data_IF_408408497638
#
_entry.id   IF_408408497638
#
_cell.length_a   1.000
_cell.length_b   1.000
_cell.length_c   1.000
_cell.angle_alpha   90.00
_cell.angle_beta   90.00
_cell.angle_gamma   90.00
#
_symmetry.space_group_name_H-M   'P 1'
#
loop_
_entity.id
_entity.type
_entity.pdbx_description
1 polymer ?
#
# COMPACT_ATOMS: atom_id res chain seq x y z
N UNK A 1 -2.84 13.12 -21.10
CA UNK A 1 -3.43 11.87 -21.55
C UNK A 1 -2.15 10.97 -22.26
N UNK A 2 -2.66 9.57 -21.58
CA UNK A 2 -1.22 8.63 -22.05
C UNK A 2 -2.06 7.67 -22.76
N UNK A 3 -1.33 7.14 -24.21
CA UNK A 3 -2.36 6.62 -25.05
C UNK A 3 -1.46 5.27 -25.11
N UNK A 4 -1.94 4.13 -24.96
CA UNK A 4 -1.08 2.92 -25.54
C UNK A 4 -1.06 2.70 -27.33
N UNK A 5 -0.05 2.48 -27.85
CA UNK A 5 0.29 2.51 -29.05
C UNK A 5 1.34 1.80 -29.99
N UNK A 6 1.45 1.61 -31.21
CA UNK A 6 2.92 1.07 -31.80
C UNK A 6 3.20 2.12 -32.78
N UNK A 7 4.41 2.57 -33.13
CA UNK A 7 5.32 3.08 -33.63
C UNK A 7 5.31 2.72 -35.16
N UNK A 8 4.44 3.20 -36.09
CA UNK A 8 4.34 2.51 -37.20
C UNK A 8 5.79 3.16 -38.41
N UNK A 9 6.00 4.16 -38.27
CA UNK A 9 7.36 4.85 -39.25
C UNK A 9 7.50 5.86 -38.52
N UNK A 10 8.72 6.39 -38.87
CA UNK A 10 9.69 7.34 -38.47
C UNK A 10 10.49 7.98 -40.34
N UNK A 11 10.30 9.35 -40.60
CA UNK A 11 10.80 9.43 -41.63
C UNK A 11 11.38 11.41 -41.38
N UNK A 12 12.35 11.10 -41.65
CA UNK A 12 13.40 12.83 -41.51
C UNK A 12 13.54 13.60 -43.03
N UNK A 13 13.01 14.69 -42.97
CA UNK A 13 13.16 15.42 -44.19
C UNK A 13 14.50 15.66 -43.43
N UNK A 14 15.65 15.83 -44.67
CA UNK A 14 16.85 16.08 -45.09
C UNK A 14 17.07 17.93 -44.85
N UNK A 15 16.33 18.44 -45.34
CA UNK A 15 16.24 19.57 -45.99
C UNK A 15 15.77 20.59 -44.25
N UNK A 16 15.19 20.21 -43.66
CA UNK A 16 14.40 20.80 -42.67
C UNK A 16 14.81 20.49 -41.03
N UNK A 17 15.50 18.97 -40.90
CA UNK A 17 16.08 18.38 -40.08
C UNK A 17 14.68 17.75 -39.28
N UNK A 18 13.14 18.26 -39.53
CA UNK A 18 12.12 17.47 -38.93
C UNK A 18 11.80 16.02 -39.28
N UNK A 19 11.46 15.33 -38.08
CA UNK A 19 11.06 14.40 -38.20
C UNK A 19 9.58 14.13 -38.08
N UNK A 20 9.31 13.26 -39.01
CA UNK A 20 7.65 12.89 -38.80
C UNK A 20 7.48 11.48 -38.42
N UNK A 21 6.48 11.23 -37.43
CA UNK A 21 6.65 10.29 -36.31
C UNK A 21 4.63 9.80 -36.82
N UNK A 22 4.92 8.12 -37.29
CA UNK A 22 3.70 7.48 -37.42
C UNK A 22 3.03 6.65 -36.36
N UNK A 23 2.54 6.60 -35.29
CA UNK A 23 2.00 5.76 -34.13
C UNK A 23 0.78 5.19 -34.58
N UNK A 24 0.23 4.15 -34.43
CA UNK A 24 -1.13 3.45 -34.49
C UNK A 24 -1.78 3.27 -33.23
N UNK A 25 -2.58 3.89 -32.70
CA UNK A 25 -3.31 3.58 -31.15
C UNK A 25 -4.14 2.49 -30.92
N UNK A 26 -4.26 1.95 -29.66
CA UNK A 26 -5.48 1.07 -29.52
C UNK A 26 -6.83 1.71 -29.13
N UNK A 27 -6.86 2.65 -28.65
CA UNK A 27 -7.75 3.39 -28.71
C UNK A 27 -8.37 4.22 -29.83
N UNK A 28 -9.70 4.91 -29.74
CA UNK A 28 -9.73 5.46 -30.68
C UNK A 28 -9.78 7.23 -30.41
N UNK A 29 -8.55 7.84 -30.22
CA UNK A 29 -7.84 8.43 -29.86
C UNK A 29 -8.16 9.82 -30.74
N UNK A 30 -8.50 9.69 -31.88
CA UNK A 30 -8.83 10.88 -32.76
C UNK A 30 -9.34 11.99 -32.60
N UNK A 31 -10.70 11.97 -31.83
CA UNK A 31 -11.65 13.27 -31.57
C UNK A 31 -10.68 14.15 -30.14
N UNK A 32 -10.04 13.52 -29.78
CA UNK A 32 -9.08 14.54 -28.35
C UNK A 32 -7.76 14.87 -29.60
N UNK A 33 -7.12 14.33 -30.06
CA UNK A 33 -5.79 14.37 -30.70
C UNK A 33 -6.08 15.78 -31.74
N UNK A 34 -7.19 16.15 -32.45
CA UNK A 34 -7.59 17.09 -33.46
C UNK A 34 -7.28 18.00 -32.71
N UNK A 35 -7.87 18.36 -31.80
CA UNK A 35 -8.22 19.43 -30.39
C UNK A 35 -6.84 20.14 -30.29
N UNK A 36 -5.72 19.40 -30.61
CA UNK A 36 -4.35 19.62 -29.88
C UNK A 36 -3.55 19.90 -31.88
N UNK A 37 -4.31 20.35 -32.92
CA UNK A 37 -3.39 20.63 -34.39
C UNK A 37 -3.21 21.75 -34.23
N UNK A 38 -1.83 22.13 -34.21
CA UNK A 38 -1.04 23.21 -34.55
C UNK A 38 -0.67 24.16 -33.26
N UNK A 39 -0.97 23.40 -32.28
CA UNK A 39 -0.01 23.80 -30.88
C UNK A 39 1.06 23.05 -31.01
N UNK A 40 2.03 23.20 -30.45
CA UNK A 40 3.20 23.04 -29.79
C UNK A 40 3.10 22.15 -28.80
N UNK A 41 3.69 21.02 -29.02
CA UNK A 41 3.61 19.98 -28.03
C UNK A 41 4.80 19.12 -27.42
N UNK A 42 4.99 19.22 -26.20
CA UNK A 42 5.94 18.22 -25.56
C UNK A 42 5.50 16.72 -25.84
N UNK A 43 6.36 16.15 -26.70
CA UNK A 43 6.03 14.38 -26.73
C UNK A 43 6.90 13.98 -26.54
N UNK A 44 6.52 12.39 -25.41
CA UNK A 44 7.68 11.51 -24.69
C UNK A 44 7.13 9.82 -25.53
N UNK A 45 8.12 9.80 -25.59
CA UNK A 45 7.61 8.49 -25.76
C UNK A 45 8.40 7.05 -24.69
N UNK A 46 7.74 6.22 -24.01
CA UNK A 46 8.29 5.50 -23.13
C UNK A 46 7.86 3.58 -23.90
N UNK A 47 8.89 3.13 -23.54
CA UNK A 47 8.29 1.46 -23.37
C UNK A 47 7.04 1.05 -22.95
N UNK A 48 6.10 0.62 -23.33
CA UNK A 48 4.63 -0.18 -22.67
C UNK A 48 5.27 -1.06 -21.68
N UNK A 49 4.92 -1.36 -20.73
CA UNK A 49 5.12 -2.36 -20.02
C UNK A 49 3.60 -2.35 -19.21
N UNK A 50 3.05 -3.61 -19.20
CA UNK A 50 2.01 -4.27 -18.56
C UNK A 50 2.42 -3.14 -16.92
N UNK A 51 1.53 -2.67 -16.46
CA UNK A 51 1.27 -2.60 -14.84
C UNK A 51 1.63 -3.49 -14.47
N UNK A 52 2.52 -3.87 -13.67
CA UNK A 52 2.22 -5.18 -12.17
C UNK A 52 1.23 -4.64 -11.84
N UNK A 53 -0.12 -5.52 -11.79
CA UNK A 53 -1.07 -5.58 -11.31
C UNK A 53 -0.62 -5.71 -9.75
N UNK A 54 -1.17 -4.77 -8.83
CA UNK A 54 -1.14 -4.81 -7.64
C UNK A 54 -1.23 -5.79 -7.04
N UNK A 55 -0.74 -6.85 -6.37
CA UNK A 55 -0.62 -7.40 -4.91
C UNK A 55 -1.43 -6.94 -4.16
N UNK A 56 -2.28 -8.02 -3.19
CA UNK A 56 -3.01 -7.54 -1.84
C UNK A 56 -1.64 -6.59 -0.94
N UNK A 57 -0.65 -6.94 -0.63
CA UNK A 57 -0.05 -5.77 -0.24
C UNK A 57 0.47 -4.20 -0.39
N UNK A 58 0.78 -4.45 -1.96
CA UNK A 58 0.41 -3.45 -2.73
C UNK A 58 -0.82 -2.37 -2.30
N UNK A 59 -2.07 -2.93 -2.45
CA UNK A 59 -3.04 -2.58 -2.37
C UNK A 59 -3.41 -1.95 -1.17
N UNK A 60 -2.98 -2.46 -0.15
CA UNK A 60 -3.19 -2.63 1.20
C UNK A 60 -2.35 -1.17 1.35
N UNK A 61 -0.83 -0.77 1.24
CA UNK A 61 -0.45 0.76 1.04
C UNK A 61 -0.63 1.57 0.41
N UNK A 62 -1.75 1.19 -0.92
CA UNK A 62 -2.17 2.27 -1.25
C UNK A 62 -3.63 2.99 -0.81
N UNK A 63 -4.36 2.05 0.08
CA UNK A 63 -5.31 2.37 0.97
C UNK A 63 -4.96 3.29 2.39
N UNK A 64 -3.84 2.81 3.14
CA UNK A 64 -3.13 3.54 4.19
C UNK A 64 -2.68 4.68 3.55
N UNK A 65 -2.26 4.70 2.39
CA UNK A 65 -2.05 6.07 2.35
C UNK A 65 -3.14 7.13 2.32
N UNK A 66 -4.03 6.63 1.09
CA UNK A 66 -4.97 7.83 1.32
C UNK A 66 -6.11 7.72 1.95
N UNK A 67 -6.08 6.82 3.25
CA UNK A 67 -6.96 7.08 4.42
C UNK A 67 -6.27 8.10 5.44
N UNK A 68 -5.02 7.91 5.48
CA UNK A 68 -3.73 8.89 5.80
C UNK A 68 -4.10 10.11 5.79
N UNK A 69 -3.91 10.12 4.35
CA UNK A 69 -4.04 11.46 4.17
C UNK A 69 -5.56 12.10 4.74
N UNK A 70 -6.40 11.64 4.52
CA UNK A 70 -7.50 12.10 5.24
C UNK A 70 -7.77 11.60 6.33
N UNK A 71 -7.21 11.64 7.40
CA UNK A 71 -7.00 11.41 8.66
C UNK A 71 -5.98 12.02 9.38
N UNK A 72 -5.54 12.93 8.50
CA UNK A 72 -4.02 13.40 8.94
C UNK A 72 -3.45 13.04 9.63
N UNK A 73 -3.16 11.60 9.40
CA UNK A 73 -1.82 10.69 10.05
C UNK A 73 -0.78 10.06 9.10
N UNK A 74 0.17 9.67 10.17
CA UNK A 74 1.50 9.21 9.52
C UNK A 74 1.13 8.11 8.84
N UNK A 75 1.86 7.63 7.94
CA UNK A 75 1.97 5.90 7.30
C UNK A 75 1.92 4.65 8.57
N UNK A 76 2.90 5.04 8.96
CA UNK A 76 3.46 3.80 9.96
C UNK A 76 2.10 4.16 11.46
N UNK A 77 1.58 5.40 11.32
CA UNK A 77 0.76 5.38 12.61
C UNK A 77 -0.87 4.35 12.40
N UNK A 78 -0.80 4.90 10.85
CA UNK A 78 -2.52 4.46 10.30
C UNK A 78 -2.22 3.03 10.16
N UNK A 79 -1.02 2.27 10.25
CA UNK A 79 -0.19 0.95 9.85
C UNK A 79 -0.74 0.20 11.18
N UNK A 80 -0.15 0.90 12.33
CA UNK A 80 -0.27 0.34 13.61
C UNK A 80 -1.45 0.36 14.19
N UNK A 81 -2.26 1.55 14.24
CA UNK A 81 -3.56 0.94 14.82
C UNK A 81 -4.58 0.02 13.55
N UNK A 82 -4.10 0.01 12.48
CA UNK A 82 -4.89 -1.40 12.33
C UNK A 82 -4.16 -2.54 12.46
N UNK A 83 -2.95 -2.73 12.83
CA UNK A 83 -2.17 -3.79 13.28
C UNK A 83 -2.75 -4.40 14.55
N UNK A 84 -3.57 -3.07 15.54
CA UNK A 84 -3.94 -2.79 16.86
C UNK A 84 -5.64 -3.92 17.28
N UNK A 85 -5.95 -3.04 15.51
CA UNK A 85 -7.45 -3.70 15.39
C UNK A 85 -7.42 -5.08 14.84
N UNK A 86 -6.45 -5.33 13.97
CA UNK A 86 -7.09 -6.14 12.95
C UNK A 86 -5.87 -7.22 12.49
N UNK A 87 -4.73 -7.08 13.50
CA UNK A 87 -3.42 -7.76 13.53
C UNK A 87 -3.36 -8.86 14.17
N UNK A 88 -2.05 -9.91 13.89
CA UNK A 88 -1.94 -10.65 14.58
C UNK A 88 -0.90 -10.61 15.86
N UNK A 89 -0.77 -11.19 16.62
CA UNK A 89 -0.21 -11.37 17.99
C UNK A 89 1.28 -11.89 17.33
N UNK A 90 2.28 -11.48 17.84
CA UNK A 90 3.74 -11.96 17.58
C UNK A 90 3.66 -13.32 19.19
N UNK A 91 3.94 -14.91 18.54
CA UNK A 91 3.71 -15.98 19.53
C UNK A 91 5.26 -16.93 18.93
N UNK A 92 5.92 -17.23 19.88
CA UNK A 92 6.75 -18.63 20.22
C UNK A 92 6.40 -19.16 21.20
N UNK A 93 6.21 -20.65 20.71
CA UNK A 93 5.99 -21.70 21.18
C UNK A 93 4.77 -21.92 21.45
N UNK A 94 4.25 -21.14 21.13
CA UNK A 94 2.37 -20.87 21.33
C UNK A 94 2.15 -20.15 22.47
N UNK A 95 2.73 -19.41 23.07
CA UNK A 95 2.83 -18.11 23.66
C UNK A 95 3.22 -16.82 23.26
N UNK A 96 2.26 -15.97 23.52
CA UNK A 96 2.05 -14.48 23.20
C UNK A 96 3.56 -13.96 23.81
N UNK A 97 4.15 -12.81 23.10
CA UNK A 97 5.00 -12.03 23.72
C UNK A 97 4.84 -11.13 24.40
N UNK A 98 4.65 -10.40 25.57
CA UNK A 98 4.76 -9.66 26.25
C UNK A 98 5.77 -8.37 26.70
N UNK A 99 5.80 -7.40 26.48
CA UNK A 99 6.78 -6.07 26.87
C UNK A 99 5.95 -5.54 28.11
N UNK A 100 7.06 -4.97 28.99
CA UNK A 100 6.65 -4.16 29.94
C UNK A 100 7.45 -3.11 29.60
N UNK A 101 7.21 -1.49 29.56
CA UNK A 101 7.43 -0.62 29.20
C UNK A 101 6.96 1.40 30.20
N UNK A 102 7.74 2.03 30.46
CA UNK A 102 7.24 3.07 30.93
C UNK A 102 5.81 3.40 30.30
N UNK A 103 4.97 3.92 31.33
CA UNK A 103 3.65 4.44 31.17
C UNK A 103 3.75 5.81 30.53
N UNK A 104 4.43 6.44 29.31
CA UNK A 104 4.24 7.75 29.06
C UNK A 104 3.80 7.92 28.03
N UNK A 105 3.35 9.24 27.55
CA UNK A 105 3.07 9.86 26.31
C UNK A 105 3.88 9.55 25.24
N UNK A 106 4.88 10.23 25.73
CA UNK A 106 6.25 9.95 24.53
C UNK A 106 6.49 9.07 24.55
N UNK A 107 6.23 7.38 25.21
CA UNK A 107 6.33 6.36 24.69
C UNK A 107 5.29 5.65 24.15
N UNK A 108 4.17 6.32 24.30
CA UNK A 108 3.05 5.81 23.36
C UNK A 108 2.95 6.40 22.11
N UNK A 109 3.70 7.53 21.84
CA UNK A 109 3.58 7.92 20.17
C UNK A 109 4.49 7.52 19.70
N UNK A 110 6.02 7.22 20.48
CA UNK A 110 6.96 6.57 19.76
C UNK A 110 6.56 5.40 19.07
N UNK A 111 5.34 4.90 19.76
CA UNK A 111 4.89 2.96 19.74
C UNK A 111 3.84 3.32 18.65
N UNK A 112 2.76 4.52 17.94
CA UNK A 112 2.16 4.56 17.31
C UNK A 112 3.23 4.71 15.84
N UNK A 113 4.82 5.60 16.04
CA UNK A 113 5.11 5.79 14.96
C UNK A 113 6.13 4.54 14.40
N UNK A 114 6.58 3.60 15.03
CA UNK A 114 7.34 2.79 14.86
C UNK A 114 7.40 2.15 14.08
N UNK A 115 7.88 2.11 12.93
CA UNK A 115 8.55 0.69 11.88
C UNK A 115 8.82 -0.47 11.83
N UNK A 116 9.74 -0.68 13.13
CA UNK A 116 10.70 -1.65 13.25
C UNK A 116 9.99 -2.37 14.00
N UNK A 117 8.81 -2.22 15.06
CA UNK A 117 8.41 -3.39 15.89
C UNK A 117 6.57 -2.69 15.83
N UNK A 118 5.81 -3.30 16.40
CA UNK A 118 4.43 -3.20 16.66
C UNK A 118 3.95 -3.71 17.62
N UNK A 119 3.24 -2.88 18.36
CA UNK A 119 3.19 -3.13 19.95
C UNK A 119 1.46 -2.56 20.10
N UNK A 120 0.37 -3.37 21.15
CA UNK A 120 -0.72 -2.94 21.40
C UNK A 120 -0.59 -3.04 22.76
N UNK A 121 -1.37 -1.86 23.32
CA UNK A 121 -0.97 -1.57 25.06
C UNK A 121 -2.18 -2.77 25.85
N UNK A 122 -1.98 -3.23 26.77
CA UNK A 122 -2.96 -3.50 27.81
C UNK A 122 -3.52 -3.06 28.18
N UNK A 123 -4.36 -3.23 29.94
CA UNK A 123 -4.82 -2.14 30.61
C UNK A 123 -3.84 -2.55 32.00
N UNK A 124 -3.10 -3.95 31.80
CA UNK A 124 -2.41 -3.93 32.85
C UNK A 124 -1.11 -3.14 32.92
N UNK A 125 -1.21 -2.20 34.11
CA UNK A 125 -0.36 -1.24 34.52
C UNK A 125 0.54 -1.95 35.96
N UNK A 126 1.39 -2.04 36.11
CA UNK A 126 2.82 -1.68 36.79
C UNK A 126 3.31 -0.53 37.75
N UNK A 127 3.36 -0.22 38.66
CA UNK A 127 3.80 0.46 39.37
C UNK A 127 5.18 -0.04 40.18
N UNK A 128 6.59 0.72 39.87
CA UNK A 128 7.58 0.44 40.32
C UNK A 128 8.12 0.63 42.05
N UNK A 129 9.26 0.55 42.31
CA UNK A 129 9.69 0.72 43.84
C UNK A 129 9.36 2.62 44.08
N UNK A 130 9.81 3.15 42.82
CA UNK A 130 9.72 4.89 42.80
C UNK A 130 8.83 5.51 42.76
N UNK A 131 7.28 4.55 42.69
CA UNK A 131 6.12 5.33 41.91
C UNK A 131 5.87 5.30 40.80
N UNK A 132 7.16 4.71 39.98
CA UNK A 132 7.04 4.77 38.47
C UNK A 132 6.13 4.03 37.95
N UNK A 133 5.07 4.35 36.82
CA UNK A 133 4.26 3.73 36.24
C UNK A 133 4.92 2.67 34.88
N UNK A 134 4.56 1.52 34.58
CA UNK A 134 4.87 0.80 33.38
C UNK A 134 3.63 0.36 33.06
N UNK A 135 3.23 0.04 31.48
CA UNK A 135 1.95 -0.53 31.08
C UNK A 135 3.00 -2.34 30.41
N UNK A 136 2.16 -2.82 30.35
CA UNK A 136 2.07 -3.99 29.83
C UNK A 136 1.46 -3.43 28.11
N UNK A 137 2.64 -4.37 27.04
CA UNK A 137 2.20 -4.51 25.62
C UNK A 137 2.15 -5.82 25.09
N UNK A 138 1.17 -6.13 23.93
CA UNK A 138 1.26 -7.39 23.46
C UNK A 138 2.60 -6.65 22.12
N UNK A 139 3.23 -7.56 21.66
CA UNK A 139 3.98 -7.85 20.44
C UNK A 139 2.81 -8.35 19.64
N UNK A 140 2.70 -7.16 18.09
CA UNK A 140 2.29 -7.70 17.22
C UNK A 140 3.23 -8.19 16.41
N UNK A 141 2.98 -9.05 14.86
CA UNK A 141 3.37 -9.72 14.10
C UNK A 141 3.28 -8.07 13.34
N UNK A 142 4.74 -8.25 12.00
CA UNK A 142 4.53 -6.87 10.94
C UNK A 142 3.53 -7.91 9.89
N UNK A 143 2.89 -7.03 9.20
CA UNK A 143 1.86 -7.61 7.63
C UNK A 143 2.88 -7.64 6.99
N UNK A 144 4.63 -7.62 6.81
CA UNK A 144 5.13 -8.71 5.94
C UNK A 144 5.19 -10.04 6.15
N UNK A 145 4.93 -10.38 7.10
CA UNK A 145 4.55 -12.18 7.20
C UNK A 145 3.42 -12.56 7.68
N UNK A 146 2.52 -11.85 6.66
CA UNK A 146 1.27 -12.28 6.74
C UNK A 146 0.72 -13.59 5.69
N UNK A 147 0.18 -14.57 6.34
CA UNK A 147 -0.32 -15.73 5.01
C UNK A 147 -2.02 -14.77 4.67
N UNK A 148 -2.35 -15.65 3.46
CA UNK A 148 -2.99 -14.70 2.48
C UNK A 148 -4.12 -14.59 3.36
N UNK A 149 -5.14 -15.37 4.04
CA UNK A 149 -5.73 -15.02 5.20
C UNK A 149 -5.52 -13.86 6.11
N UNK A 150 -4.70 -14.15 6.74
CA UNK A 150 -4.47 -12.77 7.58
C UNK A 150 -4.03 -11.84 7.00
N UNK A 151 -3.75 -11.53 5.74
CA UNK A 151 -3.63 -10.61 4.57
C UNK A 151 -5.13 -10.30 4.34
N UNK A 152 -5.89 -10.93 4.16
CA UNK A 152 -7.11 -10.64 4.09
C UNK A 152 -7.89 -10.23 4.81
N UNK A 153 -7.65 -10.62 6.03
CA UNK A 153 -8.49 -10.33 7.12
C UNK A 153 -8.20 -8.54 7.65
N UNK A 154 -6.88 -8.25 7.35
CA UNK A 154 -5.92 -7.05 8.08
C UNK A 154 -6.92 -6.21 6.59
N UNK A 155 -7.02 -6.51 5.25
CA UNK A 155 -7.61 -5.49 3.81
C UNK A 155 -9.05 -5.23 4.39
N UNK A 156 -10.06 -6.17 4.67
CA UNK A 156 -11.15 -5.85 4.80
C UNK A 156 -11.69 -5.06 6.28
N UNK A 157 -10.48 -5.26 7.30
CA UNK A 157 -10.83 -3.96 7.78
C UNK A 157 -10.38 -2.47 7.98
N UNK A 158 -9.31 -2.90 6.85
CA UNK A 158 -9.00 -1.42 6.06
C UNK A 158 -10.20 -0.75 5.28
N UNK A 159 -10.40 -1.43 4.23
CA UNK A 159 -11.55 -1.32 3.53
C UNK A 159 -12.60 -0.76 4.38
N UNK A 160 -13.26 -1.46 5.18
CA UNK A 160 -14.53 -0.64 6.12
C UNK A 160 -13.87 0.23 6.71
N UNK A 161 -13.05 1.06 7.65
CA UNK A 161 -12.16 2.28 7.55
C UNK A 161 -12.53 2.87 6.43
N UNK A 162 -12.53 2.39 5.13
CA UNK A 162 -11.95 3.85 4.24
C UNK A 162 -13.53 3.76 4.17
N UNK A 163 -14.84 2.90 3.86
CA UNK A 163 -15.77 3.20 3.27
C UNK A 163 -16.58 4.15 4.54
N UNK A 164 -16.12 4.13 5.45
CA UNK A 164 -16.97 4.84 6.71
C UNK A 164 -16.43 6.45 6.09
N UNK A 165 -15.26 6.59 6.02
CA UNK A 165 -15.00 7.97 5.51
C UNK A 165 -15.26 8.35 3.86
N UNK A 166 -15.45 7.62 3.31
CA UNK A 166 -16.32 7.73 1.87
C UNK A 166 -14.72 7.59 0.73
N UNK A 167 -14.25 6.88 0.91
CA UNK A 167 -13.08 6.77 0.51
C UNK A 167 -13.66 5.03 -0.32
N UNK A 168 -13.18 5.35 -2.24
CA UNK A 168 -13.28 4.30 -2.86
C UNK A 168 -12.63 3.14 -3.19
N UNK A 169 -13.06 1.53 -2.82
CA UNK A 169 -11.98 1.10 -2.37
C UNK A 169 -12.17 -0.11 -3.66
N UNK A 170 -11.55 -0.98 -3.96
CA UNK A 170 -11.57 -2.27 -5.07
C UNK A 170 -12.99 -3.16 -4.47
N UNK A 171 -12.99 -3.79 -6.12
CA UNK A 171 -14.73 -5.05 -5.74
C UNK A 171 -14.22 -5.77 -5.07
N UNK A 172 -15.19 -6.79 -4.55
CA UNK A 172 -14.36 -8.15 -3.99
C UNK A 172 -13.97 -8.64 -4.82
N UNK A 173 -14.15 -9.19 -6.79
CA UNK A 173 -13.70 -9.92 -7.35
C UNK A 173 -12.36 -8.98 -7.62
N UNK A 174 -11.77 -7.89 -7.63
CA UNK A 174 -9.86 -7.20 -7.48
C UNK A 174 -9.60 -7.59 -6.40
N UNK A 175 -10.38 -7.63 -4.75
CA UNK A 175 -9.53 -7.82 -3.82
C UNK A 175 -9.10 -9.38 -3.86
N UNK A 176 -9.97 -10.32 -4.25
CA UNK A 176 -9.53 -11.70 -5.07
C UNK A 176 -8.23 -11.82 -5.54
N UNK A 177 -8.53 -10.65 -6.76
CA UNK A 177 -7.32 -11.47 -7.41
C UNK A 177 -5.83 -10.94 -7.20
N UNK A 178 -6.17 -9.80 -6.24
CA UNK A 178 -4.42 -9.23 -5.69
C UNK A 178 -4.78 -10.33 -4.64
N UNK A 179 -5.28 -10.89 -3.72
CA UNK A 179 -4.90 -11.91 -2.76
C UNK A 179 -4.14 -12.95 -3.83
N UNK A 180 -5.13 -13.72 -4.71
CA UNK A 180 -4.16 -14.81 -5.77
C UNK A 180 -3.12 -14.07 -5.80
N UNK A 181 -2.78 -13.21 -6.60
CA UNK A 181 -0.98 -12.43 -6.62
C UNK A 181 -0.24 -12.65 -5.75
N UNK A 182 -0.57 -12.47 -4.31
CA UNK A 182 -0.09 -12.19 -2.68
C UNK A 182 0.56 -13.38 -2.95
N UNK A 183 -0.33 -14.41 -3.04
CA UNK A 183 -0.24 -16.19 -2.36
C UNK A 183 0.66 -16.42 -3.47
N UNK A 184 0.68 -16.18 -4.67
CA UNK A 184 1.68 -16.42 -5.38
C UNK A 184 3.12 -15.66 -5.75
N UNK A 185 3.01 -14.27 -5.03
CA UNK A 185 4.18 -14.19 -4.79
C UNK A 185 5.10 -14.38 -3.30
N UNK A 186 4.15 -14.94 -2.62
CA UNK A 186 4.65 -15.21 -1.66
C UNK A 186 5.51 -16.92 -1.68
N UNK A 187 4.68 -18.07 -2.38
CA UNK A 187 4.94 -19.05 -2.62
C UNK A 187 6.75 -18.86 -3.49
N UNK A 188 6.64 -17.69 -4.68
CA UNK A 188 7.83 -17.62 -5.03
C UNK A 188 8.83 -17.25 -4.33
N UNK A 189 8.47 -16.44 -3.38
CA UNK A 189 9.27 -16.21 -2.11
C UNK A 189 10.19 -17.25 -1.52
N UNK A 190 9.62 -17.84 -1.30
CA UNK A 190 10.00 -20.00 -0.55
C UNK A 190 9.45 -19.42 1.31
N UNK A 191 8.46 -18.18 1.06
CA UNK A 191 7.35 -17.42 2.62
C UNK A 191 6.37 -18.63 2.74
N UNK A 192 6.28 -19.87 2.23
CA UNK A 192 5.22 -20.65 2.22
C UNK A 192 5.76 -21.96 2.45
N UNK A 193 4.63 -21.61 4.22
CA UNK A 193 4.62 -23.11 5.08
C UNK A 193 3.85 -24.07 4.64
#
# INVERSE_FOLDING_TARGET
MELKGQLKSISCDYFSGHTLITCETEEAAAPQLEKLQGVPLAITFKKFRKKRSLDANAYYWVLITKLGDKLNLSKPHLHNILLRRYGQPEVIDGKMIYLVLPDTDQGARKADEAETYHIKPTSEIKTGRNGERFRTYVMLRGSSTYNTEEMAHLIDGLVSECKEVGIETATPEELSRMLELYEANRKRRGEAE
#
